data_IF_577081457528
#
_entry.id   IF_577081457528
#
_cell.length_a   1.000
_cell.length_b   1.000
_cell.length_c   1.000
_cell.angle_alpha   90.00
_cell.angle_beta   90.00
_cell.angle_gamma   90.00
#
_symmetry.space_group_name_H-M   'P 1'
#
loop_
_entity.id
_entity.type
_entity.pdbx_description
1 polymer ?
#
# COMPACT_ATOMS: atom_id res chain seq x y z
N UNK A 1 5.73 32.27 -68.14
CA UNK A 1 5.51 30.78 -69.23
C UNK A 1 6.45 29.58 -68.13
N UNK A 2 5.83 29.46 -66.82
CA UNK A 2 5.65 27.71 -67.19
C UNK A 2 7.33 27.12 -67.08
N UNK A 3 7.22 26.32 -65.90
CA UNK A 3 7.90 24.97 -65.97
C UNK A 3 9.67 24.97 -65.88
N UNK A 4 10.49 24.13 -64.58
CA UNK A 4 10.95 22.98 -63.95
C UNK A 4 11.74 22.79 -64.75
N UNK A 5 12.93 22.41 -64.62
CA UNK A 5 13.42 20.88 -63.70
C UNK A 5 14.64 21.38 -62.88
N UNK A 6 14.04 20.34 -61.48
CA UNK A 6 14.93 19.91 -60.49
C UNK A 6 16.25 18.88 -60.50
N UNK A 7 17.06 19.06 -59.86
CA UNK A 7 17.78 17.89 -58.74
C UNK A 7 19.48 18.58 -58.76
N UNK A 8 19.73 18.74 -57.00
CA UNK A 8 19.57 18.05 -56.01
C UNK A 8 21.62 17.64 -55.91
N UNK A 9 22.51 17.66 -55.37
CA UNK A 9 23.08 16.95 -54.32
C UNK A 9 24.00 17.96 -53.42
N UNK A 10 23.71 17.98 -52.44
CA UNK A 10 24.26 17.26 -51.18
C UNK A 10 25.37 18.70 -50.05
N UNK A 11 24.55 19.12 -49.21
CA UNK A 11 25.07 19.53 -48.31
C UNK A 11 24.07 19.76 -46.85
N UNK A 12 24.10 18.80 -46.00
CA UNK A 12 23.10 18.59 -44.67
C UNK A 12 23.43 17.72 -44.26
N UNK A 13 24.67 17.93 -43.37
CA UNK A 13 24.82 17.30 -42.08
C UNK A 13 25.85 17.92 -41.26
N UNK A 14 26.09 19.68 -40.38
CA UNK A 14 26.85 19.78 -39.93
C UNK A 14 25.91 21.15 -39.05
N UNK A 15 25.00 21.05 -38.34
CA UNK A 15 24.68 22.04 -37.88
C UNK A 15 23.60 21.10 -36.83
N UNK A 16 23.57 21.36 -35.10
CA UNK A 16 21.96 21.36 -34.16
C UNK A 16 22.43 20.06 -34.19
N UNK A 17 23.20 19.67 -33.65
CA UNK A 17 23.35 18.45 -32.20
C UNK A 17 23.51 19.63 -30.71
N UNK A 18 22.25 20.16 -30.59
CA UNK A 18 21.90 20.61 -29.64
C UNK A 18 21.40 19.35 -28.49
N UNK A 19 22.58 19.03 -27.54
CA UNK A 19 21.66 17.96 -26.99
C UNK A 19 20.99 18.64 -25.68
N UNK A 20 19.64 18.43 -25.91
CA UNK A 20 18.49 18.59 -25.58
C UNK A 20 18.35 17.73 -23.90
N UNK A 21 19.63 18.20 -22.92
CA UNK A 21 19.86 17.28 -21.59
C UNK A 21 18.22 18.23 -21.07
N UNK A 22 17.23 17.03 -21.30
CA UNK A 22 15.79 17.14 -20.43
C UNK A 22 16.21 17.24 -18.96
N UNK A 23 16.29 18.20 -18.28
CA UNK A 23 16.06 18.13 -16.85
C UNK A 23 15.24 16.97 -17.11
N UNK A 24 15.20 15.49 -16.02
CA UNK A 24 14.51 14.80 -15.67
C UNK A 24 13.69 15.53 -14.42
N UNK A 25 12.50 16.04 -14.50
CA UNK A 25 11.89 16.85 -12.96
C UNK A 25 12.32 15.83 -12.38
N UNK A 26 12.28 16.32 -11.42
CA UNK A 26 12.59 15.21 -9.85
C UNK A 26 11.41 14.88 -9.78
N UNK A 27 10.85 13.91 -9.79
CA UNK A 27 9.49 12.66 -9.50
C UNK A 27 9.11 13.37 -8.25
N UNK A 28 7.91 14.24 -7.66
CA UNK A 28 7.54 15.05 -6.58
C UNK A 28 7.34 13.50 -5.43
N UNK A 29 8.42 13.78 -4.36
CA UNK A 29 8.63 12.73 -3.63
C UNK A 29 7.21 12.92 -2.68
N UNK A 30 6.81 11.71 -2.56
CA UNK A 30 5.12 11.09 -1.97
C UNK A 30 5.83 11.49 -0.37
N UNK A 31 4.52 12.00 0.14
CA UNK A 31 5.07 11.99 1.62
C UNK A 31 4.43 10.61 2.16
N UNK A 32 5.13 9.84 3.09
CA UNK A 32 4.24 8.65 3.80
C UNK A 32 4.26 8.99 5.38
N UNK A 33 3.37 8.28 5.68
CA UNK A 33 2.44 8.27 6.61
C UNK A 33 2.43 6.72 7.10
N UNK A 34 2.65 6.70 8.36
CA UNK A 34 3.19 5.20 8.75
C UNK A 34 2.34 4.72 9.85
N UNK A 35 1.48 3.63 10.16
CA UNK A 35 0.51 3.12 10.88
C UNK A 35 1.47 2.27 12.06
N UNK A 36 2.77 2.24 11.92
CA UNK A 36 3.69 1.47 13.10
C UNK A 36 4.10 2.37 14.20
N UNK A 37 5.02 2.08 14.68
CA UNK A 37 5.54 2.62 15.55
C UNK A 37 7.45 3.65 15.03
N UNK A 38 7.28 3.74 13.88
CA UNK A 38 8.16 4.75 13.23
C UNK A 38 9.82 3.89 13.21
N UNK A 39 9.68 2.97 13.61
CA UNK A 39 11.06 2.26 14.04
C UNK A 39 11.52 1.45 12.80
N UNK A 40 12.63 1.41 12.39
CA UNK A 40 13.25 0.41 11.00
C UNK A 40 12.94 -0.95 11.23
N UNK A 41 12.37 -1.07 9.87
CA UNK A 41 11.80 -2.62 9.82
C UNK A 41 12.85 -3.21 9.82
N UNK A 42 14.02 -3.49 9.81
CA UNK A 42 15.22 -4.63 10.31
C UNK A 42 14.96 -4.50 11.79
N UNK A 43 14.47 -3.59 12.48
CA UNK A 43 14.51 -3.27 13.79
C UNK A 43 12.97 -3.70 14.44
N UNK A 44 12.07 -3.83 14.01
CA UNK A 44 10.90 -4.63 13.95
C UNK A 44 10.77 -6.09 14.15
N UNK A 45 10.57 -6.59 15.87
CA UNK A 45 9.65 -7.69 15.70
C UNK A 45 8.30 -7.81 15.24
N UNK A 46 8.08 -8.44 14.18
CA UNK A 46 6.95 -8.50 13.65
C UNK A 46 5.92 -10.24 13.24
N UNK A 47 4.58 -10.42 13.42
CA UNK A 47 4.14 -11.77 13.15
C UNK A 47 3.30 -11.37 11.88
N UNK A 48 2.85 -11.84 11.07
CA UNK A 48 1.76 -12.03 10.04
C UNK A 48 0.07 -12.37 11.22
N UNK A 49 -0.82 -11.52 10.81
CA UNK A 49 -2.12 -11.72 10.61
C UNK A 49 -2.87 -11.89 10.17
N UNK A 50 -3.90 -12.44 10.16
CA UNK A 50 -5.11 -12.89 8.85
C UNK A 50 -6.48 -12.81 9.70
N UNK A 51 -7.22 -12.07 9.60
CA UNK A 51 -8.55 -11.76 9.73
C UNK A 51 -9.62 -12.93 9.76
N UNK A 52 -9.26 -13.68 8.34
CA UNK A 52 -9.65 -14.73 8.03
C UNK A 52 -10.17 -15.71 8.60
N UNK A 53 -8.38 -15.97 9.30
CA UNK A 53 -7.92 -17.29 10.26
C UNK A 53 -8.55 -16.74 11.61
N UNK A 54 -8.22 -15.75 12.09
CA UNK A 54 -8.85 -15.40 13.32
C UNK A 54 -9.93 -15.51 14.07
N UNK A 55 -10.97 -14.83 12.77
CA UNK A 55 -12.21 -14.56 13.13
C UNK A 55 -13.28 -15.26 11.83
N UNK A 56 -12.56 -15.77 10.97
CA UNK A 56 -13.46 -17.05 10.21
C UNK A 56 -14.44 -16.20 8.89
N UNK A 57 -13.34 -14.88 8.60
CA UNK A 57 -14.85 -13.70 7.81
C UNK A 57 -13.84 -13.32 6.74
N UNK A 58 -14.33 -12.92 5.50
CA UNK A 58 -13.81 -12.45 4.64
C UNK A 58 -14.19 -10.95 4.83
N UNK A 59 -14.86 -10.57 5.69
CA UNK A 59 -15.57 -9.34 5.78
C UNK A 59 -15.09 -8.62 6.94
N UNK A 60 -14.18 -8.86 7.47
CA UNK A 60 -13.42 -8.08 8.86
C UNK A 60 -12.31 -8.07 7.74
N UNK A 61 -11.55 -6.70 8.62
CA UNK A 61 -10.14 -5.97 7.66
C UNK A 61 -9.56 -5.19 8.97
N UNK A 62 -8.25 -5.30 8.16
CA UNK A 62 -7.54 -4.57 9.06
C UNK A 62 -7.21 -3.16 9.07
N UNK A 63 -7.61 -2.46 10.10
CA UNK A 63 -7.71 -1.01 9.57
C UNK A 63 -6.67 0.01 10.31
N UNK A 64 -6.36 1.15 9.79
CA UNK A 64 -5.12 2.01 9.85
C UNK A 64 -5.75 3.53 9.89
N UNK A 65 -5.80 4.39 10.85
CA UNK A 65 -6.21 5.44 10.79
C UNK A 65 -4.90 6.60 10.63
N UNK A 66 -5.17 7.13 9.63
CA UNK A 66 -4.30 8.02 9.48
C UNK A 66 -4.49 9.87 9.77
N UNK A 67 -3.80 10.55 9.64
CA UNK A 67 -4.21 12.27 9.47
C UNK A 67 -3.83 13.13 7.62
N UNK A 68 -4.39 13.37 7.32
CA UNK A 68 -3.83 14.15 6.30
C UNK A 68 -2.29 15.15 6.50
N UNK A 69 -1.31 15.43 6.13
CA UNK A 69 -0.79 16.55 6.74
C UNK A 69 -1.01 17.71 6.29
N UNK A 70 -2.05 17.99 4.94
CA UNK A 70 -2.08 19.79 5.06
C UNK A 70 -3.50 19.42 4.02
N UNK A 71 -4.42 20.12 3.89
CA UNK A 71 -5.34 20.20 2.90
C UNK A 71 -4.86 20.21 1.51
N UNK A 72 -5.38 19.38 0.53
CA UNK A 72 -5.48 19.11 -0.57
C UNK A 72 -4.21 18.02 -0.97
N UNK A 73 -3.80 17.71 0.38
CA UNK A 73 -3.23 16.29 0.07
C UNK A 73 -3.77 15.32 -0.68
N UNK A 74 -3.53 14.46 -1.60
CA UNK A 74 -4.00 13.25 -1.76
C UNK A 74 -3.34 12.36 -2.14
N UNK A 75 -3.84 11.04 -1.53
CA UNK A 75 -3.27 9.59 -1.12
C UNK A 75 -3.67 8.87 -3.04
N UNK A 76 -2.06 8.48 -3.37
CA UNK A 76 -1.87 8.05 -4.62
C UNK A 76 -1.15 6.54 -4.14
N UNK A 77 -0.78 6.06 -2.92
CA UNK A 77 -0.19 4.58 -2.85
C UNK A 77 -0.87 4.13 -1.29
N UNK A 78 -0.78 2.76 -1.05
CA UNK A 78 -1.03 2.22 -0.08
C UNK A 78 0.16 0.93 -0.09
N UNK A 79 0.65 0.95 1.29
CA UNK A 79 1.95 -0.34 1.03
C UNK A 79 1.60 -1.12 2.50
N UNK A 80 1.43 -2.14 2.13
CA UNK A 80 1.18 -3.47 3.10
C UNK A 80 2.11 -4.07 3.58
N UNK A 81 3.22 -4.66 4.45
CA UNK A 81 3.57 -5.31 4.70
C UNK A 81 2.76 -6.87 4.96
N UNK A 82 3.12 -7.71 3.63
CA UNK A 82 2.05 -8.82 3.72
C UNK A 82 2.81 -9.92 2.50
N UNK A 83 2.29 -11.30 2.94
CA UNK A 83 2.83 -12.41 1.95
C UNK A 83 2.09 -12.76 1.56
N UNK A 84 2.36 -13.47 0.32
CA UNK A 84 1.52 -14.49 -0.49
C UNK A 84 1.71 -16.15 0.30
N UNK A 85 2.49 -16.34 0.74
CA UNK A 85 2.53 -17.73 0.82
C UNK A 85 3.32 -18.47 0.35
N UNK A 86 4.27 -17.55 -1.09
CA UNK A 86 5.13 -18.53 -1.77
C UNK A 86 6.02 -19.09 -0.53
N UNK A 87 6.30 -19.96 -1.22
CA UNK A 87 7.03 -21.08 -0.71
C UNK A 87 7.88 -21.55 -1.79
N UNK A 88 9.61 -21.04 -1.56
CA UNK A 88 10.95 -21.33 -2.47
C UNK A 88 11.20 -22.82 -2.80
N UNK A 89 11.25 -23.82 -1.69
CA UNK A 89 11.63 -24.83 -1.19
C UNK A 89 10.89 -25.99 -2.49
N UNK A 90 9.69 -25.14 -2.41
CA UNK A 90 8.53 -26.37 -3.28
C UNK A 90 8.12 -25.66 -4.51
N UNK A 91 8.55 -24.52 -4.73
CA UNK A 91 8.11 -23.46 -6.08
C UNK A 91 6.54 -23.74 -6.42
N UNK A 92 6.12 -23.74 -5.37
CA UNK A 92 4.45 -23.71 -5.26
C UNK A 92 3.63 -22.41 -4.99
N UNK A 93 3.65 -21.93 -6.43
CA UNK A 93 2.91 -20.50 -6.33
C UNK A 93 1.45 -20.59 -5.41
N UNK A 94 1.08 -19.86 -4.72
CA UNK A 94 0.14 -19.76 -4.11
C UNK A 94 -0.79 -19.59 -4.83
N UNK A 95 -2.21 -20.28 -4.71
CA UNK A 95 -3.03 -19.82 -5.87
C UNK A 95 -4.24 -18.22 -5.57
N UNK A 96 -4.23 -17.80 -6.98
CA UNK A 96 -4.66 -16.80 -6.93
C UNK A 96 -5.78 -16.22 -6.03
N UNK A 97 -5.75 -15.48 -5.23
CA UNK A 97 -7.46 -15.39 -4.13
C UNK A 97 -6.82 -13.30 -4.23
N UNK A 98 -8.48 -13.17 -4.18
CA UNK A 98 -8.27 -11.42 -3.98
C UNK A 98 -8.26 -10.92 -2.89
N UNK A 99 -7.53 -9.95 -2.29
CA UNK A 99 -7.39 -8.71 -1.27
C UNK A 99 -7.96 -7.77 -1.82
N UNK A 100 -8.77 -6.95 -0.74
CA UNK A 100 -9.46 -5.85 -0.84
C UNK A 100 -8.59 -4.63 -0.26
N UNK A 101 -8.68 -3.19 -0.73
CA UNK A 101 -8.25 -2.10 -0.31
C UNK A 101 -9.40 -1.38 0.01
N UNK A 102 -10.03 -0.70 0.88
CA UNK A 102 -11.21 0.09 1.27
C UNK A 102 -10.17 1.86 1.91
N UNK A 103 -10.32 2.56 0.66
CA UNK A 103 -10.22 3.84 1.62
C UNK A 103 -11.41 5.00 2.35
N UNK A 104 -11.30 5.33 3.74
CA UNK A 104 -12.92 5.77 4.06
C UNK A 104 -12.23 6.77 4.45
N UNK A 105 -13.20 8.19 4.62
CA UNK A 105 -13.57 9.12 5.38
C UNK A 105 -12.93 8.93 7.03
N UNK A 106 -12.81 10.50 7.80
CA UNK A 106 -13.36 9.97 9.03
C UNK A 106 -14.53 9.35 9.45
N UNK A 107 -16.12 9.72 8.96
CA UNK A 107 -16.91 9.12 9.39
C UNK A 107 -17.38 7.77 8.53
N UNK A 108 -16.01 7.02 8.29
CA UNK A 108 -16.48 5.61 7.71
C UNK A 108 -16.79 5.80 6.36
N UNK A 109 -16.97 6.59 5.47
CA UNK A 109 -18.18 6.48 4.43
C UNK A 109 -16.93 5.80 3.08
N UNK A 110 -17.31 5.31 2.23
CA UNK A 110 -16.21 4.70 1.28
C UNK A 110 -15.86 6.06 0.31
N UNK A 111 -14.52 5.82 0.40
CA UNK A 111 -14.13 6.97 -0.90
C UNK A 111 -13.19 6.46 -1.90
N UNK A 112 -12.84 5.30 -1.61
CA UNK A 112 -12.21 4.23 -2.66
C UNK A 112 -12.14 3.04 -2.32
N UNK A 113 -12.24 1.76 -3.45
CA UNK A 113 -12.23 0.46 -3.31
C UNK A 113 -11.83 -0.28 -4.35
N UNK A 114 -10.33 -1.07 -3.76
CA UNK A 114 -9.24 -1.94 -4.95
C UNK A 114 -9.74 -3.57 -4.73
N UNK A 115 -9.74 -3.64 -5.64
CA UNK A 115 -10.06 -5.35 -5.56
C UNK A 115 -8.71 -6.04 -6.27
N UNK A 116 -8.23 -7.07 -5.98
CA UNK A 116 -7.43 -7.46 -6.88
C UNK A 116 -6.39 -8.96 -6.42
N UNK A 117 -5.71 -9.59 -6.94
CA UNK A 117 -4.90 -10.68 -6.57
C UNK A 117 -3.73 -10.34 -5.57
N UNK A 118 -3.75 -11.24 -4.93
CA UNK A 118 -2.47 -10.77 -3.53
C UNK A 118 -0.90 -11.32 -4.58
N UNK A 119 -1.07 -12.22 -5.50
CA UNK A 119 0.57 -12.27 -5.97
C UNK A 119 1.17 -11.37 -6.55
N UNK A 120 -0.10 -10.26 -7.48
CA UNK A 120 0.56 -8.80 -7.86
C UNK A 120 1.30 -8.06 -7.08
N UNK A 121 1.57 -8.25 -5.80
CA UNK A 121 2.07 -7.26 -4.70
C UNK A 121 2.65 -8.41 -3.84
N UNK A 122 2.64 -9.36 -3.27
CA UNK A 122 2.92 -9.96 -2.12
C UNK A 122 3.88 -11.50 -2.61
N UNK A 123 3.78 -11.60 -4.02
CA UNK A 123 4.72 -13.24 -4.18
C UNK A 123 6.08 -11.98 -3.88
N UNK A 124 6.90 -13.06 -2.90
CA UNK A 124 8.26 -12.71 -2.68
C UNK A 124 8.90 -13.91 -2.36
N UNK A 125 10.03 -14.27 -2.91
CA UNK A 125 11.20 -15.73 -2.66
C UNK A 125 11.90 -15.31 -0.79
N UNK A 126 11.91 -13.97 -0.39
CA UNK A 126 12.78 -14.10 0.51
C UNK A 126 11.74 -13.72 2.08
N UNK A 127 10.24 -13.71 1.81
CA UNK A 127 9.40 -13.87 2.60
C UNK A 127 8.61 -12.02 2.76
N UNK A 128 8.05 -11.69 3.95
CA UNK A 128 7.12 -11.04 4.00
C UNK A 128 7.22 -9.69 2.97
N UNK A 129 7.19 -8.49 2.69
CA UNK A 129 7.37 -7.59 1.81
C UNK A 129 6.47 -6.45 1.75
N UNK A 130 6.49 -5.92 1.64
CA UNK A 130 5.81 -4.12 0.99
C UNK A 130 5.59 -4.24 -0.04
N UNK A 131 4.20 -4.74 -0.40
CA UNK A 131 3.16 -4.97 -1.64
C UNK A 131 2.70 -2.82 -1.74
N UNK A 132 2.83 -2.73 -3.05
CA UNK A 132 2.46 -1.42 -3.62
C UNK A 132 0.99 -1.54 -4.61
N UNK A 133 0.34 -0.65 -3.63
CA UNK A 133 -1.24 -0.76 -4.35
C UNK A 133 -0.82 0.92 -4.75
N UNK A 134 -1.33 1.13 -6.11
CA UNK A 134 -1.53 2.67 -6.51
C UNK A 134 -2.78 2.50 -6.62
N UNK A 135 -3.13 3.41 -6.38
CA UNK A 135 -4.63 4.02 -6.49
C UNK A 135 -4.91 5.53 -7.30
N UNK A 136 -5.82 5.82 -8.11
CA UNK A 136 -6.10 7.05 -8.92
C UNK A 136 -6.08 7.79 -7.23
N UNK A 137 -5.76 9.01 -7.88
CA UNK A 137 -5.32 10.91 -6.36
C UNK A 137 -6.54 11.17 -5.90
N UNK A 138 -6.96 9.99 -4.54
CA UNK A 138 -7.77 10.48 -3.86
C UNK A 138 -7.95 11.65 -2.82
N UNK A 139 -8.50 12.76 -2.53
CA UNK A 139 -8.13 14.04 -2.14
C UNK A 139 -8.81 13.44 -0.28
N UNK A 140 -8.11 13.66 0.12
CA UNK A 140 -8.10 13.32 1.93
C UNK A 140 -8.26 14.58 2.39
N UNK A 141 -9.11 14.86 3.32
CA UNK A 141 -8.42 15.82 4.71
C UNK A 141 -8.85 15.59 6.19
N UNK A 142 -8.16 15.86 6.92
CA UNK A 142 -8.37 15.60 8.51
C UNK A 142 -7.93 13.78 8.38
N UNK A 143 -8.49 13.04 9.25
CA UNK A 143 -8.54 12.00 9.49
C UNK A 143 -9.28 11.19 8.50
N UNK A 144 -8.65 10.02 8.29
CA UNK A 144 -9.55 8.86 6.85
C UNK A 144 -8.35 7.50 7.16
N UNK A 145 -9.26 6.23 6.79
CA UNK A 145 -8.58 5.16 6.93
C UNK A 145 -8.23 4.56 5.81
N UNK A 146 -7.25 3.30 5.89
CA UNK A 146 -7.09 2.48 5.19
C UNK A 146 -7.40 1.29 5.68
N UNK A 147 -8.48 0.28 5.03
CA UNK A 147 -9.34 -0.80 5.61
C UNK A 147 -8.43 -1.70 4.74
N UNK A 148 -7.37 -2.34 4.52
CA UNK A 148 -7.00 -3.94 4.14
C UNK A 148 -8.36 -5.13 4.47
N UNK A 149 -8.64 -5.74 3.29
CA UNK A 149 -8.76 -7.41 3.94
C UNK A 149 -8.46 -8.64 2.97
N UNK A 150 -7.03 -9.41 4.22
CA UNK A 150 -6.32 -9.85 3.67
C UNK A 150 -7.53 -11.22 2.99
N UNK A 151 -8.27 -11.55 3.24
CA UNK A 151 -9.45 -12.36 2.62
C UNK A 151 -8.58 -14.19 2.68
N UNK A 152 -7.84 -14.29 3.67
CA UNK A 152 -6.75 -15.51 3.39
C UNK A 152 -5.99 -15.22 2.57
N UNK A 153 -5.71 -14.22 1.97
CA UNK A 153 -5.12 -14.64 0.39
C UNK A 153 -2.99 -13.66 1.04
N UNK A 154 -3.22 -13.05 1.85
CA UNK A 154 -2.10 -12.60 2.04
C UNK A 154 -1.92 -11.72 3.38
N UNK A 155 -2.13 -12.25 4.65
CA UNK A 155 -2.22 -11.58 6.32
C UNK A 155 -0.88 -11.05 6.06
N UNK A 156 -0.98 -9.59 6.84
CA UNK A 156 -0.41 -8.45 7.60
C UNK A 156 0.44 -8.95 8.59
N UNK A 157 1.61 -7.91 8.05
CA UNK A 157 2.53 -7.91 9.45
C UNK A 157 1.38 -7.06 10.57
N UNK A 158 1.95 -7.47 11.60
CA UNK A 158 1.69 -7.22 12.76
C UNK A 158 2.71 -6.66 13.88
N UNK A 159 3.21 -5.28 14.79
CA UNK A 159 4.14 -5.42 15.62
C UNK A 159 3.01 -5.04 16.75
N UNK A 160 3.70 -5.82 18.01
CA UNK A 160 3.47 -5.29 19.16
C UNK A 160 4.26 -4.54 20.12
N UNK A 161 5.21 -4.17 19.72
CA UNK A 161 6.19 -3.04 20.54
C UNK A 161 5.47 -1.69 20.14
N UNK A 162 4.99 -0.57 21.03
CA UNK A 162 5.30 0.34 20.88
C UNK A 162 3.79 0.75 20.54
N UNK A 163 2.37 0.54 20.90
CA UNK A 163 1.20 0.17 20.15
C UNK A 163 0.82 2.21 20.00
N UNK A 164 0.36 2.47 18.78
CA UNK A 164 0.37 4.04 18.14
C UNK A 164 -1.23 4.13 18.70
N UNK A 165 -2.01 3.07 18.78
CA UNK A 165 -3.67 3.37 19.10
C UNK A 165 -3.94 3.93 17.30
N UNK A 166 -3.36 3.52 16.27
CA UNK A 166 -4.09 3.75 15.13
C UNK A 166 -4.38 2.66 14.61
N UNK A 167 -4.32 1.43 14.91
CA UNK A 167 -4.38 0.44 14.31
C UNK A 167 -6.22 0.08 15.02
N UNK A 168 -6.97 -0.66 14.40
CA UNK A 168 -8.50 -0.99 14.37
C UNK A 168 -8.83 -2.21 13.30
N UNK A 169 -9.94 -3.26 13.89
CA UNK A 169 -10.65 -3.87 13.13
C UNK A 169 -12.07 -2.94 12.75
N UNK A 170 -12.07 -3.53 11.49
CA UNK A 170 -12.98 -3.08 10.72
C UNK A 170 -14.15 -4.14 10.74
N UNK A 171 -15.00 -4.14 10.97
CA UNK A 171 -16.45 -5.03 11.45
C UNK A 171 -17.27 -4.88 11.25
N UNK A 172 -18.24 -5.01 10.49
CA UNK A 172 -20.32 -4.87 10.14
C UNK A 172 -20.27 -3.29 10.56
N UNK A 173 -19.38 -2.59 9.61
CA UNK A 173 -19.56 -0.96 9.60
C UNK A 173 -18.69 -0.13 10.88
N UNK A 174 -17.67 -0.80 11.45
CA UNK A 174 -17.59 -0.70 12.89
C UNK A 174 -15.55 -0.64 13.15
N UNK A 175 -15.32 0.38 13.99
CA UNK A 175 -13.84 0.26 13.87
C UNK A 175 -13.90 0.11 15.54
N UNK A 176 -13.18 -1.02 15.83
CA UNK A 176 -13.08 -1.67 16.87
C UNK A 176 -11.47 -1.96 17.24
N UNK A 177 -10.62 -1.25 18.69
CA UNK A 177 -9.51 -1.25 18.16
C UNK A 177 -8.77 -2.30 18.23
N UNK A 178 -7.93 -2.12 17.77
CA UNK A 178 -6.83 -3.84 16.93
C UNK A 178 -6.47 -4.40 18.61
N UNK A 179 -7.15 -5.02 19.53
CA UNK A 179 -6.86 -5.47 20.74
C UNK A 179 -6.74 -7.07 20.74
N UNK A 180 -6.20 -7.41 21.25
CA UNK A 180 -6.68 -9.06 21.58
C UNK A 180 -5.93 -9.88 22.74
N UNK A 181 -6.90 -10.63 23.56
CA UNK A 181 -6.52 -11.38 24.69
C UNK A 181 -5.46 -11.92 24.38
N UNK A 182 -4.31 -12.08 25.06
CA UNK A 182 -3.03 -12.91 25.51
C UNK A 182 -3.93 -13.64 26.40
N UNK A 183 -4.22 -15.13 25.73
CA UNK A 183 -4.82 -16.35 26.38
C UNK A 183 -4.28 -16.92 28.01
N UNK A 184 -2.99 -16.83 28.41
CA UNK A 184 -2.25 -16.75 29.55
C UNK A 184 -2.43 -15.97 30.60
N UNK A 185 -2.88 -14.84 30.87
CA UNK A 185 -3.02 -14.25 31.53
C UNK A 185 -4.28 -13.41 31.65
N UNK A 186 -4.93 -13.53 30.89
CA UNK A 186 -6.08 -12.42 30.69
C UNK A 186 -5.62 -10.65 29.97
N UNK A 187 -3.59 -10.26 29.81
CA UNK A 187 -3.86 -8.95 29.35
C UNK A 187 -4.13 -9.12 27.75
N UNK A 188 -4.53 -7.63 27.23
CA UNK A 188 -4.54 -7.31 26.46
C UNK A 188 -3.41 -6.18 25.52
N UNK A 189 -3.54 -7.30 24.54
CA UNK A 189 -2.07 -6.77 23.47
C UNK A 189 -2.68 -5.67 22.80
N UNK A 190 -2.68 -4.12 22.38
CA UNK A 190 -2.78 -3.87 21.17
C UNK A 190 -1.48 -3.73 20.25
N UNK A 191 -2.04 -4.06 18.99
CA UNK A 191 -1.01 -3.96 17.79
C UNK A 191 -1.21 -3.09 16.75
N UNK A 192 -0.36 -2.67 16.13
CA UNK A 192 0.10 -1.95 15.21
C UNK A 192 0.57 -2.98 13.82
N UNK A 193 -0.31 -2.67 12.82
CA UNK A 193 -1.09 -2.91 11.46
C UNK A 193 0.38 -1.93 10.66
N UNK A 194 1.12 -2.78 9.76
CA UNK A 194 2.36 -2.36 9.27
C UNK A 194 1.78 -2.08 7.74
N UNK A 195 1.32 -0.89 7.92
CA UNK A 195 0.14 -0.68 6.55
C UNK A 195 0.93 1.35 6.66
N UNK A 196 1.26 1.76 5.16
CA UNK A 196 1.49 2.92 5.10
C UNK A 196 0.46 3.58 3.87
N UNK A 197 0.26 4.99 4.18
CA UNK A 197 -0.24 5.79 2.94
C UNK A 197 0.72 6.66 2.45
N UNK A 198 1.20 6.81 1.09
CA UNK A 198 1.80 7.72 0.36
C UNK A 198 1.20 8.89 -0.81
N UNK A 199 1.35 10.01 -0.54
CA UNK A 199 0.47 10.82 -1.32
C UNK A 199 1.32 12.51 -1.46
N UNK A 200 0.61 13.70 -1.80
CA UNK A 200 1.25 14.45 -1.87
C UNK A 200 0.05 15.22 -2.43
#
# INVERSE_FOLDING_TARGET
MKNTILLLACLCCAALCINAIAAQAATPQLTTLRGDSGKNYSDINFTLFSSLVEYGSLNVGEAVKFTAPKSGWKLQKVRILGWSGYNQTTQSYPADRNIMVEIRDKDLNLLYKFVDSQNNYFLSDVGPRFGEIEIPAVPLTGDFYVVYYDRGAAPVGTETADATGKSYIFINGEMEPAEFPISENNETVTVNWLMEAAGK
#
